data_IF_484521486677
#
_entry.id   IF_484521486677
#
_cell.length_a   1.000
_cell.length_b   1.000
_cell.length_c   1.000
_cell.angle_alpha   90.00
_cell.angle_beta   90.00
_cell.angle_gamma   90.00
#
_symmetry.space_group_name_H-M   'P 1'
#
loop_
_entity.id
_entity.type
_entity.pdbx_description
1 polymer ?
#
# COMPACT_ATOMS: atom_id res chain seq x y z
N UNK A 1 80.05 -15.96 41.54
CA UNK A 1 79.31 -14.85 41.05
C UNK A 1 79.30 -14.59 39.57
N UNK A 2 78.25 -14.45 38.98
CA UNK A 2 77.48 -13.28 37.94
C UNK A 2 78.19 -14.43 36.96
N UNK A 3 77.46 -14.25 35.84
CA UNK A 3 75.55 -14.55 35.66
C UNK A 3 75.35 -14.68 34.01
N UNK A 4 74.48 -15.61 33.74
CA UNK A 4 73.51 -16.55 32.27
C UNK A 4 72.60 -14.77 31.92
N UNK A 5 73.89 -14.75 30.76
CA UNK A 5 72.86 -13.58 29.64
C UNK A 5 72.47 -14.69 28.60
N UNK A 6 71.20 -14.19 28.02
CA UNK A 6 70.40 -15.23 27.27
C UNK A 6 70.89 -14.81 26.08
N UNK A 7 70.81 -16.32 25.20
CA UNK A 7 70.80 -16.38 24.05
C UNK A 7 69.66 -16.10 23.19
N UNK A 8 70.07 -15.12 22.23
CA UNK A 8 69.15 -14.65 20.92
C UNK A 8 69.19 -15.50 20.03
N UNK A 9 67.49 -15.86 20.00
CA UNK A 9 67.22 -16.95 18.49
C UNK A 9 66.82 -16.00 17.16
N UNK A 10 67.47 -16.69 16.38
CA UNK A 10 67.58 -15.87 14.82
C UNK A 10 65.91 -15.68 14.19
N UNK A 11 64.89 -16.06 15.14
CA UNK A 11 63.67 -16.07 14.15
C UNK A 11 62.74 -15.09 15.04
N UNK A 12 63.31 -13.93 15.89
CA UNK A 12 62.66 -12.71 15.97
C UNK A 12 63.00 -11.95 14.14
N UNK A 13 61.81 -12.59 13.46
CA UNK A 13 61.81 -11.83 12.05
C UNK A 13 61.11 -10.77 12.98
N UNK A 14 62.01 -9.75 13.23
CA UNK A 14 61.52 -8.28 13.22
C UNK A 14 60.11 -8.03 11.84
N UNK A 15 59.43 -7.77 12.08
CA UNK A 15 58.53 -7.23 10.82
C UNK A 15 58.85 -6.19 10.74
N UNK A 16 59.90 -5.99 10.03
CA UNK A 16 60.73 -4.65 9.54
C UNK A 16 59.60 -4.10 8.84
N UNK A 17 59.06 -2.79 9.52
CA UNK A 17 58.64 -1.99 9.13
C UNK A 17 58.89 -1.18 7.66
N UNK A 18 60.33 -1.14 7.39
CA UNK A 18 60.50 -1.05 5.98
C UNK A 18 59.84 -2.26 4.83
N UNK A 19 59.46 -2.72 5.31
CA UNK A 19 59.31 -3.85 3.51
C UNK A 19 57.61 -3.53 4.15
N UNK A 20 56.84 -3.07 5.19
CA UNK A 20 55.21 -2.92 5.24
C UNK A 20 55.87 -1.52 4.73
N UNK A 21 56.47 -0.44 5.05
CA UNK A 21 56.43 0.73 4.32
C UNK A 21 56.74 0.70 3.03
N UNK A 22 57.52 -0.02 2.52
CA UNK A 22 57.63 -0.25 0.84
C UNK A 22 56.51 -1.00 -0.19
N UNK A 23 55.65 -1.96 1.15
CA UNK A 23 54.60 -2.56 0.37
C UNK A 23 53.43 -1.39 0.10
N UNK A 24 53.46 -0.57 1.23
CA UNK A 24 52.39 0.57 1.44
C UNK A 24 52.63 1.67 0.32
N UNK A 25 53.76 1.84 0.15
CA UNK A 25 54.16 2.71 -1.31
C UNK A 25 53.82 2.32 -2.34
N UNK A 26 54.26 0.89 -2.61
CA UNK A 26 53.64 0.26 -3.51
C UNK A 26 51.89 0.12 -4.41
N UNK A 27 51.59 -0.10 -3.23
CA UNK A 27 50.39 0.20 -2.88
C UNK A 27 49.81 1.23 -3.51
N UNK A 28 50.29 2.65 -3.33
CA UNK A 28 49.98 4.08 -3.25
C UNK A 28 50.55 4.63 -4.57
N UNK A 29 51.96 4.02 -5.18
CA UNK A 29 51.75 3.70 -6.50
C UNK A 29 51.45 3.53 -7.24
N UNK A 30 50.75 2.03 -7.35
CA UNK A 30 49.29 1.38 -7.65
C UNK A 30 48.30 2.38 -8.00
N UNK A 31 47.92 2.60 -6.99
CA UNK A 31 47.01 3.48 -7.05
C UNK A 31 46.94 4.52 -7.87
N UNK A 32 48.06 5.13 -7.92
CA UNK A 32 48.44 6.79 -8.70
C UNK A 32 48.50 6.62 -10.10
N UNK A 33 49.17 4.90 -10.57
CA UNK A 33 49.45 4.81 -11.50
C UNK A 33 47.88 4.37 -12.12
N UNK A 34 46.75 3.90 -11.34
CA UNK A 34 45.74 3.32 -11.65
C UNK A 34 44.97 4.48 -12.04
N UNK A 35 44.91 5.52 -11.61
CA UNK A 35 43.79 6.55 -11.61
C UNK A 35 44.98 7.52 -12.99
N UNK A 36 45.96 7.42 -13.12
CA UNK A 36 46.44 8.18 -14.48
C UNK A 36 46.05 7.15 -15.54
N UNK A 37 46.08 6.34 -15.53
CA UNK A 37 45.72 5.04 -16.49
C UNK A 37 44.12 5.40 -16.90
N UNK A 38 43.38 5.65 -15.73
CA UNK A 38 42.00 6.33 -15.98
C UNK A 38 41.68 7.56 -16.51
N UNK A 39 42.15 8.94 -16.33
CA UNK A 39 42.37 9.78 -16.57
C UNK A 39 42.95 9.80 -18.35
N UNK A 40 43.93 9.46 -18.95
CA UNK A 40 44.40 9.00 -19.70
C UNK A 40 43.50 8.10 -20.54
N UNK A 41 42.44 7.56 -20.32
CA UNK A 41 41.43 6.39 -20.99
C UNK A 41 40.22 7.40 -21.38
N UNK A 42 39.73 8.44 -20.50
CA UNK A 42 38.98 8.88 -20.78
C UNK A 42 39.53 10.29 -21.40
N UNK A 43 40.46 10.65 -21.50
CA UNK A 43 40.48 11.85 -22.08
C UNK A 43 41.21 11.19 -23.79
N UNK A 44 41.81 9.69 -24.26
CA UNK A 44 41.91 9.02 -25.37
C UNK A 44 40.63 8.87 -26.11
N UNK A 45 39.81 8.57 -25.50
CA UNK A 45 38.31 8.11 -25.90
C UNK A 45 37.62 9.33 -25.81
N UNK A 46 38.00 10.51 -25.26
CA UNK A 46 36.88 11.94 -25.40
C UNK A 46 35.40 12.01 -25.50
N UNK A 47 35.74 11.48 -27.31
CA UNK A 47 34.86 11.99 -28.60
C UNK A 47 33.80 10.56 -28.49
N UNK A 48 34.14 9.63 -28.13
CA UNK A 48 33.50 8.30 -28.17
C UNK A 48 32.80 8.69 -26.67
N UNK A 49 33.03 8.88 -25.61
CA UNK A 49 32.45 9.06 -24.61
C UNK A 49 31.34 10.34 -24.74
N UNK A 50 31.72 11.23 -25.60
CA UNK A 50 30.61 12.25 -25.59
C UNK A 50 29.96 11.52 -26.54
N UNK A 51 29.79 10.71 -27.40
CA UNK A 51 28.73 10.61 -28.51
C UNK A 51 27.86 9.71 -27.41
N UNK A 52 28.32 8.65 -26.76
CA UNK A 52 27.95 7.55 -26.23
C UNK A 52 26.60 8.37 -24.97
N UNK A 53 27.35 9.53 -24.54
CA UNK A 53 26.39 10.46 -23.58
C UNK A 53 25.13 11.13 -24.12
N UNK A 54 25.37 11.10 -25.49
CA UNK A 54 24.89 12.30 -26.32
C UNK A 54 23.33 11.44 -26.54
N UNK A 55 23.51 9.89 -27.25
CA UNK A 55 22.66 8.80 -27.94
C UNK A 55 22.15 7.53 -26.67
N UNK A 56 22.91 8.25 -25.51
CA UNK A 56 22.15 7.87 -24.30
C UNK A 56 21.15 8.53 -24.14
N UNK A 57 21.51 9.84 -23.54
CA UNK A 57 20.37 10.85 -23.35
C UNK A 57 19.19 11.07 -24.34
N UNK A 58 19.16 10.92 -25.75
CA UNK A 58 18.98 11.13 -26.59
C UNK A 58 17.82 9.74 -26.66
N UNK A 59 18.31 8.42 -26.69
CA UNK A 59 17.42 7.53 -26.71
C UNK A 59 16.76 7.09 -25.15
N UNK A 60 17.60 7.74 -24.08
CA UNK A 60 16.62 7.99 -22.44
C UNK A 60 15.46 8.42 -22.73
N UNK A 61 15.57 9.77 -23.33
CA UNK A 61 14.35 10.87 -23.55
C UNK A 61 13.24 9.91 -24.31
N UNK A 62 13.51 9.27 -25.37
CA UNK A 62 12.61 8.66 -26.80
C UNK A 62 11.86 7.60 -25.25
N UNK A 63 12.97 6.63 -24.93
CA UNK A 63 12.25 5.63 -24.42
C UNK A 63 11.19 6.21 -23.03
N UNK A 64 11.75 7.12 -21.98
CA UNK A 64 10.72 7.75 -21.26
C UNK A 64 9.65 8.38 -21.47
N UNK A 65 9.26 8.83 -23.15
CA UNK A 65 8.61 9.11 -23.20
C UNK A 65 7.54 8.32 -24.16
N UNK A 66 7.59 7.21 -24.11
CA UNK A 66 6.56 6.16 -24.43
C UNK A 66 6.62 5.24 -24.07
N UNK A 67 7.33 5.04 -22.49
CA UNK A 67 6.94 3.69 -21.39
C UNK A 67 6.55 4.66 -20.26
N UNK A 68 5.56 5.82 -20.41
CA UNK A 68 4.77 6.04 -19.63
C UNK A 68 4.06 5.10 -19.07
N UNK A 69 3.85 4.94 -17.53
CA UNK A 69 3.11 4.32 -17.05
C UNK A 69 1.68 5.13 -16.01
N UNK A 70 0.80 4.84 -15.79
CA UNK A 70 0.03 5.32 -15.22
C UNK A 70 -0.46 4.86 -13.64
N UNK A 71 -0.32 5.38 -12.44
CA UNK A 71 -1.43 4.43 -11.45
C UNK A 71 -2.76 5.03 -11.23
N UNK A 72 -3.63 4.17 -10.84
CA UNK A 72 -4.79 3.90 -10.07
C UNK A 72 -5.42 3.16 -8.84
N UNK A 73 -5.88 3.86 -8.05
CA UNK A 73 -5.86 3.76 -6.63
C UNK A 73 -7.96 3.85 -6.38
N UNK A 74 -8.42 2.86 -6.07
CA UNK A 74 -9.64 2.71 -5.75
C UNK A 74 -9.70 2.40 -4.20
N UNK A 75 -10.58 3.13 -3.82
CA UNK A 75 -10.67 3.07 -2.07
C UNK A 75 -11.92 2.45 -1.95
N UNK A 76 -11.79 1.42 -1.67
CA UNK A 76 -13.15 0.47 -1.14
C UNK A 76 -13.35 -0.16 0.23
N UNK A 77 -14.20 0.00 0.74
CA UNK A 77 -15.19 -0.79 2.12
C UNK A 77 -15.66 -2.62 1.22
N UNK A 78 -15.10 -3.22 1.41
CA UNK A 78 -15.63 -4.94 1.48
C UNK A 78 -16.66 -4.68 3.04
N UNK A 79 -18.16 -4.85 2.00
CA UNK A 79 -19.44 -5.23 3.31
C UNK A 79 -19.41 -6.34 3.60
N UNK A 80 -20.21 -6.89 4.02
CA UNK A 80 -21.00 -8.24 4.97
C UNK A 80 -19.79 -9.19 4.91
N UNK A 81 -18.64 -9.09 5.15
CA UNK A 81 -17.73 -9.93 5.47
C UNK A 81 -17.25 -10.61 4.33
N UNK A 82 -17.50 -9.59 3.12
CA UNK A 82 -16.71 -9.90 1.56
C UNK A 82 -15.28 -9.64 1.38
N UNK A 83 -14.44 -9.35 2.38
CA UNK A 83 -12.91 -8.98 2.54
C UNK A 83 -12.44 -10.04 1.67
N UNK A 84 -12.37 -11.63 2.30
CA UNK A 84 -11.55 -12.47 1.85
C UNK A 84 -12.21 -12.89 -0.15
N UNK A 85 -13.52 -12.53 -0.29
CA UNK A 85 -13.72 -12.76 -1.94
C UNK A 85 -13.49 -11.28 -2.29
N UNK A 86 -13.24 -10.44 -1.64
CA UNK A 86 -12.77 -9.44 -2.49
C UNK A 86 -11.19 -9.62 -3.11
N UNK A 87 -10.56 -10.23 -2.00
CA UNK A 87 -9.34 -10.66 -2.58
C UNK A 87 -9.14 -11.37 -3.37
N UNK A 88 -9.67 -12.21 -3.33
CA UNK A 88 -9.90 -13.42 -4.29
C UNK A 88 -10.48 -13.24 -5.70
N UNK A 89 -10.96 -12.31 -6.03
CA UNK A 89 -11.61 -11.52 -7.15
C UNK A 89 -10.29 -10.83 -7.72
N UNK A 90 -10.10 -9.77 -7.14
CA UNK A 90 -8.61 -9.30 -7.57
C UNK A 90 -7.44 -10.47 -7.82
N UNK A 91 -6.91 -11.16 -7.31
CA UNK A 91 -6.41 -11.88 -7.00
C UNK A 91 -6.59 -12.97 -8.08
N UNK A 92 -7.53 -13.26 -9.19
CA UNK A 92 -8.01 -13.71 -10.08
C UNK A 92 -7.70 -12.71 -11.59
N UNK A 93 -8.23 -11.28 -10.94
CA UNK A 93 -8.03 -10.18 -12.17
C UNK A 93 -6.49 -10.15 -12.32
N UNK A 94 -5.24 -10.12 -11.66
CA UNK A 94 -4.11 -10.12 -11.65
C UNK A 94 -3.64 -10.97 -11.88
N UNK A 95 -3.82 -12.37 -12.30
CA UNK A 95 -3.69 -13.97 -12.68
C UNK A 95 -3.85 -13.72 -14.23
N UNK A 96 -5.00 -13.11 -14.43
CA UNK A 96 -5.82 -13.20 -15.92
C UNK A 96 -4.97 -12.49 -16.37
N UNK A 97 -4.48 -11.48 -16.02
CA UNK A 97 -3.42 -10.36 -16.39
C UNK A 97 -2.15 -10.86 -16.93
N UNK A 98 -1.48 -11.72 -16.13
CA UNK A 98 0.00 -12.01 -16.17
C UNK A 98 -0.36 -13.85 -17.32
N UNK A 99 -1.21 -14.31 -17.23
CA UNK A 99 -1.82 -15.42 -18.69
C UNK A 99 -2.11 -14.46 -19.78
N UNK A 100 -2.27 -13.17 -19.92
CA UNK A 100 -2.52 -12.35 -20.78
C UNK A 100 -4.03 -12.83 -21.74
N UNK A 101 -4.66 -13.28 -20.35
CA UNK A 101 -6.30 -13.93 -21.06
C UNK A 101 -6.83 -12.49 -21.07
N UNK A 102 -7.08 -11.73 -22.34
CA UNK A 102 -7.87 -10.75 -22.45
C UNK A 102 -9.67 -11.01 -22.72
N UNK A 103 -10.18 -12.46 -23.02
CA UNK A 103 -11.22 -12.48 -23.11
C UNK A 103 -12.04 -12.85 -21.66
N UNK A 104 -11.48 -13.19 -20.49
CA UNK A 104 -11.75 -13.40 -19.38
C UNK A 104 -12.00 -11.54 -19.09
N UNK A 105 -10.56 -10.81 -19.33
CA UNK A 105 -10.85 -9.25 -18.93
C UNK A 105 -12.11 -8.49 -19.13
N UNK A 106 -11.99 -9.01 -20.58
CA UNK A 106 -13.03 -8.08 -21.28
C UNK A 106 -14.25 -8.15 -21.21
N UNK A 107 -14.59 -9.55 -21.42
CA UNK A 107 -15.82 -10.90 -21.58
C UNK A 107 -16.80 -11.09 -20.27
N UNK A 108 -15.94 -11.23 -19.41
CA UNK A 108 -16.31 -11.54 -17.55
C UNK A 108 -16.30 -10.52 -16.79
N UNK A 109 -15.08 -9.53 -17.28
CA UNK A 109 -14.81 -8.50 -15.94
C UNK A 109 -15.45 -7.18 -16.75
N UNK A 110 -15.74 -7.29 -17.83
CA UNK A 110 -16.29 -5.64 -19.05
C UNK A 110 -15.30 -4.74 -19.30
N UNK A 111 -13.55 -5.15 -19.04
CA UNK A 111 -12.53 -3.95 -19.34
C UNK A 111 -12.77 -4.00 -20.70
N UNK A 112 -12.68 -2.94 -21.23
CA UNK A 112 -13.01 -2.38 -22.55
C UNK A 112 -11.45 -2.70 -23.38
N UNK A 113 -10.58 -2.26 -22.88
CA UNK A 113 -9.25 -1.98 -22.82
C UNK A 113 -7.82 -3.26 -22.11
N UNK A 114 -8.75 -4.29 -21.79
CA UNK A 114 -7.43 -5.20 -21.30
C UNK A 114 -6.02 -5.27 -20.92
N UNK A 115 -5.37 -4.83 -22.70
CA UNK A 115 -3.96 -5.13 -22.63
C UNK A 115 -2.91 -3.81 -22.18
N UNK A 116 -3.98 -2.48 -21.98
CA UNK A 116 -3.73 -1.49 -21.40
C UNK A 116 -3.15 -1.81 -19.68
N UNK A 117 -3.51 -2.44 -19.01
CA UNK A 117 -3.69 -3.04 -17.52
C UNK A 117 -2.10 -3.83 -17.56
N UNK A 118 -1.47 -3.65 -16.57
CA UNK A 118 0.01 -4.29 -16.23
C UNK A 118 0.12 -4.77 -14.91
N UNK A 119 -1.03 -4.53 -14.19
CA UNK A 119 -1.10 -5.43 -13.02
C UNK A 119 -2.43 -4.48 -11.99
N UNK A 120 -2.81 -5.36 -11.38
CA UNK A 120 -3.57 -4.82 -10.01
C UNK A 120 -3.20 -5.68 -8.79
N UNK A 121 -3.75 -5.11 -7.79
CA UNK A 121 -3.17 -5.78 -6.48
C UNK A 121 -4.31 -4.92 -5.11
N UNK A 122 -4.67 -5.84 -4.04
CA UNK A 122 -5.42 -4.90 -3.18
C UNK A 122 -4.45 -5.14 -2.34
N UNK A 123 -4.67 -4.04 -0.48
CA UNK A 123 -4.13 -3.80 -0.01
C UNK A 123 -4.77 -2.78 1.38
N UNK A 124 -4.68 -3.49 2.53
CA UNK A 124 -5.51 -3.02 3.54
C UNK A 124 -4.90 -1.76 3.80
N UNK A 125 -5.64 -0.43 3.84
CA UNK A 125 -5.63 0.58 4.42
C UNK A 125 -5.42 0.62 6.05
N UNK A 126 -4.19 1.12 6.42
CA UNK A 126 -3.86 0.10 7.72
C UNK A 126 -4.47 1.67 8.86
N UNK A 127 -5.64 1.37 9.18
CA UNK A 127 -5.69 2.20 10.53
C UNK A 127 -6.17 2.13 11.47
N UNK A 128 -4.65 2.12 12.62
CA UNK A 128 -5.18 1.71 13.69
C UNK A 128 -6.79 1.90 14.77
N UNK A 129 -6.32 3.41 14.29
CA UNK A 129 -8.07 4.26 15.69
C UNK A 129 -9.44 3.56 15.21
N UNK A 130 -9.06 3.27 13.74
CA UNK A 130 -10.86 3.27 13.10
C UNK A 130 -10.68 1.76 13.69
N UNK A 131 -9.85 1.10 13.59
CA UNK A 131 -9.53 -0.53 14.20
C UNK A 131 -9.55 -0.68 15.31
N UNK A 132 -9.57 -0.05 16.57
CA UNK A 132 -9.94 -0.06 17.64
C UNK A 132 -11.03 0.92 17.87
N UNK A 133 -11.89 1.82 17.26
CA UNK A 133 -13.13 2.29 17.63
C UNK A 133 -14.30 1.33 17.95
N UNK A 134 -14.74 1.67 18.59
CA UNK A 134 -15.73 0.87 19.53
C UNK A 134 -16.06 -0.75 19.01
N UNK A 135 -14.76 -1.44 19.52
CA UNK A 135 -14.45 -2.52 19.43
C UNK A 135 -13.15 -2.65 20.48
N UNK A 136 -13.65 -2.98 21.98
CA UNK A 136 -12.61 -3.12 22.84
C UNK A 136 -11.91 -4.37 22.88
N UNK A 137 -12.15 -5.29 22.02
CA UNK A 137 -11.67 -6.43 21.70
C UNK A 137 -10.62 -6.42 21.08
N UNK A 138 -10.43 -5.48 20.03
CA UNK A 138 -9.50 -5.03 18.89
C UNK A 138 -8.12 -4.46 19.89
N UNK A 139 -9.00 -3.65 20.37
CA UNK A 139 -7.66 -2.44 21.44
C UNK A 139 -6.87 -3.54 22.78
N UNK A 140 -7.66 -4.57 23.12
CA UNK A 140 -7.04 -5.67 23.98
C UNK A 140 -6.31 -6.54 22.79
N UNK A 141 -6.19 -6.98 21.81
CA UNK A 141 -5.50 -7.65 21.04
C UNK A 141 -4.57 -7.10 20.34
N UNK A 142 -4.81 -5.64 19.94
CA UNK A 142 -3.23 -5.01 20.00
C UNK A 142 -2.51 -4.75 21.12
N UNK A 143 -2.85 -4.72 22.01
CA UNK A 143 -2.25 -4.43 23.64
C UNK A 143 -1.26 -5.72 24.20
N UNK A 144 -1.78 -7.15 23.94
CA UNK A 144 -1.45 -8.33 23.75
C UNK A 144 -0.21 -8.34 22.78
N UNK A 145 -0.42 -8.08 21.68
CA UNK A 145 0.67 -8.15 20.28
C UNK A 145 1.62 -7.14 20.76
N UNK A 146 1.39 -5.90 21.50
CA UNK A 146 2.60 -4.93 21.66
C UNK A 146 3.62 -5.15 22.92
N UNK A 147 3.20 -6.58 23.52
CA UNK A 147 4.40 -7.27 25.02
C UNK A 147 4.80 -8.41 24.08
N UNK A 148 5.00 -8.69 22.67
CA UNK A 148 5.58 -9.96 22.29
C UNK A 148 6.48 -9.67 21.21
N UNK A 149 6.51 -8.10 20.31
CA UNK A 149 6.72 -8.68 18.85
C UNK A 149 6.66 -6.99 18.65
N UNK A 150 7.66 -6.24 17.38
CA UNK A 150 7.48 -5.71 16.68
C UNK A 150 5.90 -5.05 15.72
N UNK A 151 5.14 -4.18 16.94
CA UNK A 151 4.22 -4.10 16.46
C UNK A 151 3.70 -3.20 14.90
N UNK A 152 4.30 -3.07 14.15
CA UNK A 152 4.07 -2.50 13.10
C UNK A 152 4.17 -3.59 11.96
N UNK A 153 5.16 -4.94 12.35
CA UNK A 153 4.72 -5.59 11.31
C UNK A 153 3.59 -6.98 11.34
N UNK A 154 2.67 -6.84 13.00
CA UNK A 154 1.82 -7.45 13.27
C UNK A 154 0.38 -6.47 12.67
N UNK A 155 0.73 -5.42 12.51
CA UNK A 155 -0.54 -4.32 12.20
C UNK A 155 -0.65 -4.43 10.23
N UNK A 156 0.91 -4.91 10.01
CA UNK A 156 0.81 -5.32 8.61
C UNK A 156 1.01 -6.64 8.22
N UNK A 157 0.52 -7.64 9.42
CA UNK A 157 0.17 -9.22 9.07
C UNK A 157 -0.85 -9.05 7.71
N UNK A 158 -0.70 -10.55 6.97
CA UNK A 158 -2.22 -10.60 6.35
C UNK A 158 -3.33 -10.83 6.83
N UNK A 159 -2.84 -11.48 8.03
CA UNK A 159 -4.04 -11.93 9.30
C UNK A 159 -4.74 -11.20 9.79
N UNK A 160 -4.17 -10.62 10.04
CA UNK A 160 -4.57 -9.13 11.09
C UNK A 160 -5.09 -7.77 9.96
N UNK A 161 -4.43 -7.52 8.90
CA UNK A 161 -4.86 -6.37 8.27
C UNK A 161 -5.78 -6.96 7.15
N UNK A 162 -6.33 -7.89 7.44
CA UNK A 162 -7.69 -7.80 6.45
C UNK A 162 -8.63 -7.60 6.92
N UNK A 163 -8.92 -7.22 8.35
CA UNK A 163 -10.00 -7.05 9.44
C UNK A 163 -10.26 -5.12 9.32
N UNK A 164 -9.05 -4.50 8.86
CA UNK A 164 -9.33 -2.96 8.41
C UNK A 164 -10.46 -2.66 7.48
N UNK A 165 -11.19 -2.15 7.97
CA UNK A 165 -12.32 -0.90 7.38
C UNK A 165 -11.87 -0.89 5.57
N UNK A 166 -10.96 -0.22 5.45
CA UNK A 166 -11.10 0.52 4.06
C UNK A 166 -9.67 -0.48 3.60
N UNK A 167 -10.11 -0.67 2.21
CA UNK A 167 -9.03 -1.30 1.07
C UNK A 167 -8.46 -0.31 -0.14
N UNK A 168 -7.60 -0.60 -0.48
CA UNK A 168 -6.69 0.29 -1.64
C UNK A 168 -6.84 -0.81 -2.53
N UNK A 169 -7.87 -0.93 -3.70
CA UNK A 169 -7.53 -1.82 -4.71
C UNK A 169 -6.11 -0.55 -5.71
N UNK A 170 -5.43 -1.00 -6.25
CA UNK A 170 -4.24 -0.40 -6.90
C UNK A 170 -4.17 -1.55 -8.50
N UNK A 171 -4.44 -0.52 -9.11
CA UNK A 171 -3.84 -1.17 -10.73
C UNK A 171 -2.94 -0.16 -11.44
N UNK A 172 -1.91 -0.25 -12.50
CA UNK A 172 -1.19 0.04 -13.24
C UNK A 172 -1.31 0.15 -15.23
N UNK A 173 -1.16 1.02 -15.76
CA UNK A 173 -1.68 1.34 -16.81
C UNK A 173 -0.16 1.57 -17.36
N UNK A 174 -0.74 1.12 -19.23
CA UNK A 174 0.48 1.77 -20.22
C UNK A 174 0.00 3.51 -20.37
N UNK A 175 -1.81 3.47 -20.46
CA UNK A 175 -2.10 4.49 -20.99
C UNK A 175 -2.90 5.07 -19.92
N UNK A 176 -3.18 6.37 -20.19
CA UNK A 176 -4.28 6.55 -19.75
C UNK A 176 -5.71 6.09 -19.87
N UNK A 177 -6.63 5.98 -18.71
CA UNK A 177 -8.32 5.24 -18.85
C UNK A 177 -8.93 6.14 -18.62
N UNK A 178 -10.12 5.36 -19.11
CA UNK A 178 -11.80 6.39 -18.66
C UNK A 178 -12.02 5.77 -17.84
N UNK A 179 -12.79 5.78 -16.27
CA UNK A 179 -13.40 5.43 -15.16
C UNK A 179 -14.45 4.13 -15.62
N UNK A 180 -15.42 4.70 -16.99
CA UNK A 180 -16.05 4.01 -17.53
C UNK A 180 -15.85 2.79 -18.40
N UNK A 181 -14.36 3.17 -18.68
CA UNK A 181 -14.36 1.53 -19.35
C UNK A 181 -13.19 0.72 -18.49
N UNK A 182 -12.77 0.80 -17.23
CA UNK A 182 -12.02 0.26 -16.49
C UNK A 182 -12.39 -0.21 -14.96
N UNK A 183 -12.60 1.38 -14.36
CA UNK A 183 -13.18 1.01 -12.99
C UNK A 183 -14.10 0.83 -12.83
N UNK A 184 -15.22 1.67 -13.30
CA UNK A 184 -16.65 1.01 -13.07
C UNK A 184 -16.83 -0.82 -13.37
N UNK A 185 -16.16 -1.63 -14.67
CA UNK A 185 -16.36 -2.88 -14.56
C UNK A 185 -15.72 -3.51 -14.04
N UNK A 186 -14.65 -3.12 -13.21
CA UNK A 186 -13.92 -4.24 -12.28
C UNK A 186 -15.08 -4.01 -10.30
N UNK A 187 -15.54 -2.50 -10.57
CA UNK A 187 -16.32 -2.89 -9.25
C UNK A 187 -17.74 -3.12 -9.75
N UNK A 188 -18.04 -2.96 -10.70
CA UNK A 188 -19.15 -4.00 -11.28
C UNK A 188 -19.19 -5.83 -11.06
N UNK A 189 -18.07 -6.24 -11.31
CA UNK A 189 -18.01 -7.40 -11.37
C UNK A 189 -17.27 -7.88 -10.02
N UNK A 190 -16.75 -7.13 -8.79
CA UNK A 190 -16.62 -7.16 -7.37
C UNK A 190 -17.78 -7.35 -6.87
N UNK A 191 -18.88 -6.73 -7.24
CA UNK A 191 -20.41 -6.56 -6.84
C UNK A 191 -21.57 -7.88 -7.59
N UNK A 192 -20.69 -8.71 -8.37
CA UNK A 192 -21.58 -9.44 -9.26
C UNK A 192 -21.46 -11.07 -8.62
N UNK A 193 -22.05 -11.24 -7.08
CA UNK A 193 -22.07 -12.20 -6.65
C UNK A 193 -23.79 -12.53 -5.94
N UNK A 194 -24.03 -13.98 -6.31
CA UNK A 194 -25.89 -14.73 -5.64
C UNK A 194 -25.36 -14.66 -4.00
N UNK A 195 -24.90 -14.46 -3.55
CA UNK A 195 -24.52 -14.98 -2.19
C UNK A 195 -24.57 -13.46 -1.07
N UNK A 196 -23.51 -12.51 -1.75
CA UNK A 196 -23.64 -11.13 -1.16
C UNK A 196 -24.50 -10.60 -1.30
N UNK A 197 -25.22 -11.03 -3.12
CA UNK A 197 -26.46 -9.99 -2.75
C UNK A 197 -27.53 -10.17 -2.14
N UNK A 198 -27.99 -11.87 -1.52
CA UNK A 198 -28.92 -12.04 -1.10
C UNK A 198 -28.68 -11.53 0.73
N UNK A 199 -27.13 -11.47 1.17
CA UNK A 199 -26.97 -11.27 2.22
C UNK A 199 -26.87 -9.64 2.53
N UNK A 200 -26.81 -8.66 1.56
CA UNK A 200 -26.99 -7.44 1.44
C UNK A 200 -28.62 -6.86 1.24
N UNK A 201 -29.39 -8.00 1.14
CA UNK A 201 -30.91 -7.49 0.55
C UNK A 201 -31.35 -7.58 2.28
N UNK A 202 -30.83 -8.12 3.03
CA UNK A 202 -31.35 -9.20 4.18
C UNK A 202 -31.20 -7.94 5.03
N UNK A 203 -29.81 -7.59 5.16
CA UNK A 203 -29.19 -6.69 5.79
C UNK A 203 -29.53 -5.04 5.79
N UNK A 204 -29.87 -4.83 4.94
CA UNK A 204 -30.51 -3.29 4.67
C UNK A 204 -31.81 -3.47 5.05
N UNK A 205 -32.89 -4.92 4.95
CA UNK A 205 -33.89 -4.82 4.93
C UNK A 205 -34.18 -5.22 6.63
N UNK A 206 -33.29 -5.56 7.57
CA UNK A 206 -33.39 -5.55 8.76
C UNK A 206 -33.15 -4.32 9.39
N UNK A 207 -32.50 -3.10 8.58
CA UNK A 207 -31.97 -1.80 9.12
C UNK A 207 -33.34 -1.26 9.36
N UNK A 208 -33.99 -1.45 7.69
CA UNK A 208 -34.86 -0.38 7.51
C UNK A 208 -36.11 -0.69 8.16
N UNK A 209 -36.27 -2.25 8.70
CA UNK A 209 -37.48 -2.67 10.13
C UNK A 209 -36.91 -1.88 11.38
N UNK A 210 -36.09 -2.20 11.61
CA UNK A 210 -35.78 -1.49 13.06
C UNK A 210 -35.61 0.33 13.13
N UNK A 211 -35.40 0.83 11.91
CA UNK A 211 -35.41 2.20 12.13
C UNK A 211 -37.16 2.27 11.70
N UNK A 212 -38.20 1.39 11.45
CA UNK A 212 -39.37 1.71 11.48
C UNK A 212 -40.07 1.15 12.77
N UNK A 213 -39.70 0.37 13.60
CA UNK A 213 -40.04 0.46 14.97
C UNK A 213 -39.32 1.53 15.74
N UNK A 214 -38.39 2.07 15.31
CA UNK A 214 -37.67 3.24 16.63
C UNK A 214 -38.43 3.82 16.08
N UNK A 215 -39.23 4.82 15.02
CA UNK A 215 -40.15 5.65 14.44
C UNK A 215 -41.47 5.47 15.46
N UNK A 216 -41.66 4.34 15.43
CA UNK A 216 -42.86 3.93 16.33
C UNK A 216 -42.55 4.47 18.24
N UNK A 217 -41.95 3.51 18.39
CA UNK A 217 -41.36 3.90 19.51
C UNK A 217 -40.93 5.23 19.84
N UNK A 218 -40.39 6.03 19.48
CA UNK A 218 -40.40 7.44 19.18
C UNK A 218 -41.67 8.29 19.23
N UNK A 219 -42.49 7.72 18.48
CA UNK A 219 -44.16 8.36 18.26
C UNK A 219 -44.65 7.96 19.43
N UNK A 220 -44.81 6.99 20.16
CA UNK A 220 -45.54 6.77 21.75
C UNK A 220 -44.82 7.16 22.52
N UNK A 221 -43.10 7.45 22.68
CA UNK A 221 -42.90 8.17 23.72
C UNK A 221 -43.65 9.65 23.90
N UNK A 222 -43.38 10.00 22.91
CA UNK A 222 -44.18 11.76 22.44
C UNK A 222 -45.68 11.09 22.89
N UNK A 223 -46.38 10.62 22.80
CA UNK A 223 -47.79 10.26 23.27
C UNK A 223 -47.83 10.29 24.46
N UNK A 224 -46.84 9.73 25.47
CA UNK A 224 -46.60 9.68 26.95
C UNK A 224 -46.44 10.63 27.28
N UNK A 225 -45.11 11.59 26.75
CA UNK A 225 -44.77 12.90 27.08
C UNK A 225 -45.92 14.10 27.01
N UNK A 226 -46.71 13.94 26.13
CA UNK A 226 -47.99 15.03 25.95
C UNK A 226 -48.84 14.60 26.73
N UNK A 227 -49.31 13.38 26.78
CA UNK A 227 -50.51 12.94 27.87
C UNK A 227 -50.04 13.39 29.57
N UNK A 228 -48.59 13.42 29.54
CA UNK A 228 -48.04 13.84 31.33
C UNK A 228 -48.13 15.13 31.13
N UNK A 229 -47.68 16.14 29.92
CA UNK A 229 -48.00 17.34 30.13
C UNK A 229 -49.66 18.36 30.00
N UNK A 230 -50.04 17.32 29.04
CA UNK A 230 -51.71 17.93 29.51
C UNK A 230 -52.08 17.54 30.60
N UNK A 231 -52.22 16.57 31.48
CA UNK A 231 -52.83 16.28 32.68
C UNK A 231 -51.74 16.89 33.69
N UNK A 232 -50.93 17.62 33.19
CA UNK A 232 -50.27 18.54 34.42
C UNK A 232 -50.80 20.11 34.31
N UNK A 233 -51.19 20.62 32.79
CA UNK A 233 -51.87 21.65 32.42
C UNK A 233 -53.47 21.70 33.23
N UNK A 234 -54.21 20.32 32.93
CA UNK A 234 -55.66 20.57 33.40
C UNK A 234 -56.03 20.44 34.85
N UNK A 235 -57.38 21.17 35.45
CA UNK A 235 -57.45 21.71 36.79
C UNK A 235 -58.38 20.66 37.41
N UNK A 236 -57.53 19.28 37.55
CA UNK A 236 -57.86 18.41 38.56
C UNK A 236 -56.88 18.23 39.63
N UNK A 237 -56.24 19.32 40.41
CA UNK A 237 -55.42 19.06 42.19
C UNK A 237 -56.00 18.14 42.78
N UNK A 238 -56.10 16.99 42.40
CA UNK A 238 -56.96 16.01 43.38
C UNK A 238 -55.35 15.50 44.20
N UNK A 239 -55.09 15.97 45.12
CA UNK A 239 -54.05 15.40 46.38
C UNK A 239 -53.21 14.06 46.02
N UNK A 240 -53.19 13.01 45.55
CA UNK A 240 -52.99 11.78 44.52
C UNK A 240 -51.96 12.34 43.25
N UNK A 241 -51.78 13.71 42.57
CA UNK A 241 -50.77 13.81 42.20
C UNK A 241 -49.35 13.92 42.65
N UNK A 242 -49.04 14.34 43.91
CA UNK A 242 -48.25 14.04 44.56
C UNK A 242 -47.05 13.06 44.66
N UNK A 243 -47.81 11.47 44.43
CA UNK A 243 -47.53 10.54 44.65
C UNK A 243 -47.14 10.18 42.82
N UNK A 244 -47.12 10.37 42.12
CA UNK A 244 -46.88 10.74 40.67
C UNK A 244 -45.44 11.46 40.28
N UNK A 245 -44.91 12.39 41.38
CA UNK A 245 -43.49 13.26 40.92
C UNK A 245 -42.79 12.71 41.36
N UNK A 246 -43.06 11.52 42.10
CA UNK A 246 -41.52 10.84 42.95
C UNK A 246 -41.44 9.87 42.09
N UNK A 247 -41.72 9.35 41.32
CA UNK A 247 -42.07 7.86 40.77
C UNK A 247 -42.10 7.76 39.01
N UNK A 248 -42.12 8.97 38.59
CA UNK A 248 -42.00 8.92 37.05
C UNK A 248 -40.51 8.76 36.42
N UNK A 249 -39.99 7.64 35.96
CA UNK A 249 -38.65 7.50 34.92
C UNK A 249 -38.71 8.21 34.33
N UNK A 250 -39.31 9.59 33.87
CA UNK A 250 -39.86 10.44 32.65
C UNK A 250 -38.40 10.57 32.31
N UNK A 251 -37.00 10.88 33.27
CA UNK A 251 -35.84 11.14 32.51
C UNK A 251 -35.13 10.13 31.97
N UNK A 252 -35.53 8.36 32.52
CA UNK A 252 -35.74 7.58 31.39
C UNK A 252 -35.97 7.40 30.32
N UNK A 253 -37.65 7.82 30.09
CA UNK A 253 -38.05 7.93 28.82
C UNK A 253 -37.36 8.75 27.71
N UNK A 254 -37.18 9.92 28.31
CA UNK A 254 -36.26 10.93 27.18
C UNK A 254 -34.96 10.88 26.68
N UNK A 255 -34.26 10.11 27.84
CA UNK A 255 -33.00 9.32 27.43
C UNK A 255 -32.75 8.06 26.44
N UNK A 256 -34.34 7.60 26.50
CA UNK A 256 -34.40 6.25 25.67
C UNK A 256 -34.84 6.83 24.24
N UNK A 257 -35.66 8.54 24.61
CA UNK A 257 -35.57 8.93 23.34
C UNK A 257 -34.99 9.61 21.98
N UNK A 258 -33.48 9.73 23.01
CA UNK A 258 -32.60 10.48 22.58
C UNK A 258 -31.52 9.45 21.79
N UNK A 259 -31.67 8.20 22.54
CA UNK A 259 -30.92 6.93 22.19
C UNK A 259 -31.57 6.67 20.69
N UNK A 260 -32.52 6.50 20.81
CA UNK A 260 -33.44 5.94 19.58
C UNK A 260 -33.45 7.11 18.36
N UNK A 261 -33.20 8.63 18.49
CA UNK A 261 -33.32 9.31 17.86
C UNK A 261 -31.67 9.54 16.67
N UNK A 262 -30.45 9.52 18.29
CA UNK A 262 -29.05 8.88 17.54
C UNK A 262 -29.21 7.63 16.68
N UNK A 263 -29.66 6.71 17.26
CA UNK A 263 -29.55 5.63 16.71
C UNK A 263 -30.45 5.07 15.41
N UNK A 264 -31.17 6.49 14.80
CA UNK A 264 -31.65 6.55 13.77
C UNK A 264 -31.08 7.34 12.32
N UNK A 265 -29.92 8.66 13.37
CA UNK A 265 -29.04 9.15 12.42
C UNK A 265 -27.71 7.99 12.01
N UNK A 266 -27.33 6.68 12.87
CA UNK A 266 -26.14 6.04 13.02
C UNK A 266 -26.68 5.13 10.99
N UNK A 267 -27.75 4.91 11.28
CA UNK A 267 -28.42 3.98 10.54
C UNK A 267 -28.65 4.89 9.23
N UNK A 268 -28.94 5.59 8.55
CA UNK A 268 -29.32 6.84 7.45
C UNK A 268 -27.74 6.51 7.35
N UNK A 269 -26.47 6.37 7.69
CA UNK A 269 -25.55 7.05 7.34
C UNK A 269 -25.19 5.92 6.75
N UNK A 270 -25.24 4.57 7.60
CA UNK A 270 -25.16 3.39 7.36
C UNK A 270 -25.61 2.67 6.43
N UNK A 271 -26.85 2.88 5.81
CA UNK A 271 -27.04 2.41 4.52
C UNK A 271 -26.66 3.25 3.13
N UNK A 272 -26.22 4.14 3.40
CA UNK A 272 -25.48 5.05 2.37
C UNK A 272 -24.30 3.76 2.13
N UNK A 273 -23.69 3.36 3.12
CA UNK A 273 -22.37 2.49 2.82
C UNK A 273 -23.11 1.04 2.29
N UNK A 274 -23.96 0.43 2.97
CA UNK A 274 -24.66 -0.83 2.57
C UNK A 274 -24.70 -0.76 0.84
N UNK A 275 -25.07 -0.05 0.04
CA UNK A 275 -25.68 -0.22 -1.10
C UNK A 275 -24.51 -0.87 -2.67
N UNK A 276 -23.29 -1.35 -1.77
CA UNK A 276 -22.57 -2.43 -2.47
C UNK A 276 -22.55 -3.20 -1.64
N UNK A 277 -21.79 -4.21 -2.20
CA UNK A 277 -21.29 -5.05 -1.45
C UNK A 277 -19.57 -4.94 -1.34
N UNK A 278 -18.75 -4.32 -2.86
CA UNK A 278 -17.48 -3.55 -2.22
C UNK A 278 -18.32 -2.47 -3.20
N UNK A 279 -17.97 -1.65 -1.73
CA UNK A 279 -18.07 0.17 -1.82
C UNK A 279 -17.23 0.77 -2.30
N UNK A 280 -16.70 1.52 -3.25
CA UNK A 280 -15.69 2.28 -3.92
C UNK A 280 -16.36 3.90 -2.99
N UNK A 281 -15.57 3.83 -2.26
CA UNK A 281 -15.49 5.18 -1.27
C UNK A 281 -14.93 6.49 -2.17
N UNK A 282 -13.68 6.01 -3.41
CA UNK A 282 -13.18 6.72 -4.03
C UNK A 282 -12.37 6.22 -4.84
N UNK A 283 -12.09 7.33 -5.89
CA UNK A 283 -11.18 6.40 -6.75
C UNK A 283 -10.60 7.86 -7.43
N UNK A 284 -9.07 7.82 -7.56
CA UNK A 284 -8.10 8.37 -7.84
C UNK A 284 -7.57 7.87 -9.56
N UNK A 285 -7.41 8.20 -10.26
CA UNK A 285 -7.08 7.84 -12.09
C UNK A 285 -5.94 8.44 -12.22
N UNK A 286 -4.94 8.13 -13.44
CA UNK A 286 -4.24 8.53 -14.54
C UNK A 286 -3.21 9.72 -13.35
N UNK A 287 -2.44 8.70 -12.37
CA UNK A 287 -1.47 9.23 -11.76
C UNK A 287 -0.20 9.15 -12.61
N UNK A 288 0.82 9.98 -13.10
CA UNK A 288 1.72 9.60 -13.79
C UNK A 288 2.41 9.10 -12.98
N UNK A 289 3.25 7.25 -13.54
CA UNK A 289 3.89 7.19 -12.02
C UNK A 289 5.91 7.46 -12.31
N UNK A 290 6.28 8.31 -11.45
CA UNK A 290 7.99 9.00 -11.68
C UNK A 290 8.61 7.74 -10.83
N UNK A 291 8.42 6.50 -10.54
CA UNK A 291 9.10 5.63 -9.76
C UNK A 291 9.90 4.76 -10.62
N UNK A 292 11.05 4.35 -9.55
CA UNK A 292 12.08 3.35 -10.05
C UNK A 292 12.72 3.76 -11.48
N UNK A 293 12.26 3.32 -12.62
CA UNK A 293 13.28 3.80 -14.12
C UNK A 293 12.16 4.77 -14.54
N UNK A 294 10.55 4.44 -14.70
CA UNK A 294 10.42 5.42 -15.88
C UNK A 294 10.15 7.20 -15.45
N UNK A 295 10.45 7.22 -16.87
CA UNK A 295 10.78 8.92 -16.77
C UNK A 295 12.55 9.25 -15.97
N UNK A 296 13.44 8.37 -15.91
CA UNK A 296 14.54 8.29 -15.69
C UNK A 296 15.55 7.74 -16.65
N UNK A 297 15.34 7.33 -17.86
CA UNK A 297 16.00 6.77 -18.41
C UNK A 297 16.76 7.25 -19.25
N UNK A 298 16.88 8.80 -19.31
CA UNK A 298 17.41 9.72 -19.81
C UNK A 298 18.98 10.23 -18.88
N UNK A 299 18.87 9.49 -17.55
CA UNK A 299 20.10 9.61 -16.66
C UNK A 299 20.79 8.22 -16.64
N UNK A 300 19.72 7.20 -16.59
CA UNK A 300 20.37 5.44 -16.35
C UNK A 300 21.02 4.89 -17.71
N UNK A 301 20.57 5.37 -19.08
CA UNK A 301 21.07 4.96 -20.22
C UNK A 301 22.80 5.64 -20.17
N UNK A 302 22.79 6.98 -20.81
CA UNK A 302 24.12 7.78 -20.47
C UNK A 302 24.75 6.68 -19.66
N UNK A 303 24.73 6.17 -18.42
CA UNK A 303 25.74 5.99 -17.47
C UNK A 303 25.61 4.21 -18.01
N UNK A 304 24.66 3.68 -18.43
CA UNK A 304 25.09 2.39 -18.43
C UNK A 304 25.90 2.21 -19.65
N UNK A 305 25.60 2.87 -20.63
CA UNK A 305 26.61 2.68 -21.87
C UNK A 305 28.10 2.86 -21.48
N UNK A 306 28.22 4.02 -20.59
CA UNK A 306 29.88 4.44 -20.41
C UNK A 306 30.16 3.64 -19.50
N UNK A 307 29.23 3.06 -18.38
CA UNK A 307 29.99 1.71 -17.44
C UNK A 307 30.18 0.86 -19.15
N UNK A 308 28.99 0.17 -19.54
CA UNK A 308 29.42 -0.72 -20.40
C UNK A 308 30.85 -0.59 -21.57
N UNK A 309 31.02 0.39 -21.76
CA UNK A 309 31.95 0.75 -22.46
C UNK A 309 33.21 0.56 -22.18
N UNK A 310 33.78 1.16 -20.58
CA UNK A 310 34.44 1.08 -19.41
C UNK A 310 34.69 -0.60 -19.24
N UNK A 311 33.50 -1.25 -18.99
CA UNK A 311 33.99 -2.88 -18.97
C UNK A 311 34.70 -3.55 -20.09
N UNK A 312 34.05 -3.20 -21.38
CA UNK A 312 34.12 -3.93 -22.55
C UNK A 312 35.59 -3.53 -22.82
N UNK A 313 36.16 -2.27 -22.47
CA UNK A 313 37.68 -1.87 -22.73
C UNK A 313 38.16 -2.30 -21.73
N UNK A 314 38.01 -2.79 -20.67
CA UNK A 314 39.07 -3.45 -19.67
C UNK A 314 39.21 -5.02 -20.12
N UNK A 315 38.33 -5.26 -20.71
CA UNK A 315 37.82 -7.01 -20.74
C UNK A 315 38.70 -7.16 -22.39
N UNK A 316 38.67 -6.39 -23.15
CA UNK A 316 39.86 -6.38 -24.46
C UNK A 316 40.86 -6.16 -24.37
N UNK A 317 41.04 -5.58 -23.11
CA UNK A 317 42.55 -4.80 -22.89
C UNK A 317 43.22 -6.40 -21.91
N UNK A 318 42.25 -7.10 -21.15
CA UNK A 318 43.01 -7.89 -20.66
C UNK A 318 43.07 -8.93 -21.22
N UNK A 319 42.26 -9.65 -22.08
CA UNK A 319 42.31 -10.17 -23.06
C UNK A 319 43.07 -10.28 -23.68
N UNK A 320 43.47 -9.09 -24.72
CA UNK A 320 44.68 -9.06 -25.57
C UNK A 320 46.10 -9.16 -24.92
N UNK A 321 46.08 -8.70 -23.36
CA UNK A 321 47.16 -9.18 -22.15
C UNK A 321 47.39 -10.75 -22.43
N UNK A 322 46.48 -11.21 -22.02
CA UNK A 322 46.82 -12.52 -21.49
C UNK A 322 47.34 -13.45 -22.86
N UNK A 323 46.46 -13.37 -24.51
CA UNK A 323 46.63 -13.88 -25.64
C UNK A 323 48.72 -13.48 -25.92
N UNK A 324 48.65 -12.44 -25.39
CA UNK A 324 50.32 -12.19 -25.49
C UNK A 324 51.18 -13.12 -25.06
N UNK A 325 50.59 -13.33 -23.50
CA UNK A 325 51.60 -14.30 -22.45
C UNK A 325 51.72 -15.82 -23.30
N UNK A 326 50.48 -16.15 -23.90
CA UNK A 326 50.14 -17.31 -24.61
C UNK A 326 51.14 -17.64 -25.54
N UNK A 327 51.37 -16.63 -26.30
CA UNK A 327 52.34 -16.40 -27.90
C UNK A 327 54.21 -16.60 -27.10
N UNK A 328 53.78 -16.06 -26.18
CA UNK A 328 55.39 -16.06 -25.64
C UNK A 328 55.83 -17.04 -24.30
N UNK A 329 54.80 -18.25 -24.39
CA UNK A 329 55.18 -19.41 -23.82
C UNK A 329 55.11 -20.38 -24.63
#
# INVERSE_FOLDING_TARGET
MSANLPQHNPDDQEIDLTQISKKIRSFFEGISTLIFKCIRFFVKNAIIIIILLVVGVGLGMFLDEIQKTYDHQIIATPNFGSTDYLYSKIDLIESKIKEGDTVFLKDVVGIKKPKEILKIDVKPIVDVYKFIENKPENFELIKLMAEGRDINKILEDNMTSKNYTSHAITFKTKRTINDSETVEPIINYLNETDYYKKIQKETVNNIQIKMIQNDTIISQINGILNGFSNMVNGAQKSDKLIYYNENTQLNDVIKTKETLINEQGIYRVKLVGLNKIVKDNSTTSNIETTNSVNGRLKLILPILFLLSFIFIHLFLKYYRSQMKKEKLA
#
